data_IF_771288827046
#
_entry.id   IF_771288827046
#
_cell.length_a   1.000
_cell.length_b   1.000
_cell.length_c   1.000
_cell.angle_alpha   90.00
_cell.angle_beta   90.00
_cell.angle_gamma   90.00
#
_symmetry.space_group_name_H-M   'P 1'
#
loop_
_entity.id
_entity.type
_entity.pdbx_description
1 polymer ?
#
# COMPACT_ATOMS: atom_id res chain seq x y z
N UNK A 1 16.77 66.54 13.07
CA UNK A 1 15.27 65.18 13.94
C UNK A 1 15.48 64.14 12.20
N UNK A 2 16.32 63.06 12.92
CA UNK A 2 16.38 61.82 11.90
C UNK A 2 15.10 60.73 11.97
N UNK A 3 14.40 60.72 10.74
CA UNK A 3 13.39 59.19 10.96
C UNK A 3 13.94 58.47 9.94
N UNK A 4 14.38 57.24 11.28
CA UNK A 4 14.65 56.01 10.86
C UNK A 4 13.30 55.28 10.34
N UNK A 5 13.54 54.72 8.90
CA UNK A 5 12.56 53.99 8.12
C UNK A 5 13.09 52.43 8.36
N UNK A 6 12.53 52.26 9.33
CA UNK A 6 12.48 50.32 9.24
C UNK A 6 11.82 49.91 8.20
N UNK A 7 12.64 49.21 7.36
CA UNK A 7 12.03 48.07 6.21
C UNK A 7 11.94 47.03 6.71
N UNK A 8 10.71 46.42 6.90
CA UNK A 8 10.34 45.25 8.09
C UNK A 8 10.75 44.19 6.62
N UNK A 9 11.55 43.62 6.23
CA UNK A 9 11.57 42.27 5.08
C UNK A 9 11.37 41.38 5.48
N UNK A 10 9.64 41.10 5.03
CA UNK A 10 8.98 39.90 5.30
C UNK A 10 9.49 38.47 4.90
N UNK A 11 9.71 37.72 5.50
CA UNK A 11 10.14 35.99 4.86
C UNK A 11 8.49 35.49 4.80
N UNK A 12 8.57 35.69 3.33
CA UNK A 12 7.25 34.52 3.08
C UNK A 12 8.14 32.98 3.00
N UNK A 13 8.10 32.33 4.13
CA UNK A 13 8.34 31.18 3.94
C UNK A 13 7.31 30.20 3.27
N UNK A 14 7.71 29.45 1.78
CA UNK A 14 6.88 29.09 0.66
C UNK A 14 7.13 27.56 1.60
N UNK A 15 5.99 27.25 2.29
CA UNK A 15 5.66 26.23 2.68
C UNK A 15 5.32 24.83 1.76
N UNK A 16 6.00 24.55 0.99
CA UNK A 16 6.27 23.64 -0.13
C UNK A 16 5.38 22.07 0.76
N UNK A 17 4.26 22.19 0.31
CA UNK A 17 3.43 20.85 1.18
C UNK A 17 4.11 19.94 -0.18
N UNK A 18 5.00 19.31 0.45
CA UNK A 18 4.97 18.12 -0.62
C UNK A 18 3.67 17.08 -0.83
N UNK A 19 3.07 17.00 -1.87
CA UNK A 19 1.99 16.35 -1.37
C UNK A 19 2.27 14.93 -1.87
N UNK A 20 2.11 14.11 -1.02
CA UNK A 20 2.03 12.56 -0.44
C UNK A 20 1.04 11.78 -1.80
N UNK A 21 2.20 11.09 -2.41
CA UNK A 21 1.48 10.73 -3.28
C UNK A 21 0.62 9.53 -2.87
N UNK A 22 -0.27 9.04 -4.05
CA UNK A 22 -1.05 7.52 -4.14
C UNK A 22 -0.08 6.53 -4.55
N UNK A 23 -0.47 5.67 -4.10
CA UNK A 23 -0.21 4.12 -4.58
C UNK A 23 -1.37 3.00 -4.97
N UNK A 24 -1.34 2.50 -6.05
CA UNK A 24 -1.92 1.66 -5.99
C UNK A 24 -0.73 0.10 -6.33
N UNK A 25 -0.86 -0.66 -5.43
CA UNK A 25 -0.52 -2.38 -5.73
C UNK A 25 -1.01 -3.11 -5.93
N UNK A 26 -0.84 -3.55 -7.14
CA UNK A 26 -1.44 -4.93 -7.42
C UNK A 26 -0.65 -6.29 -7.32
N UNK A 27 -0.96 -7.14 -6.77
CA UNK A 27 -0.60 -8.57 -6.28
C UNK A 27 -0.55 -10.10 -6.89
N UNK A 28 -0.62 -10.71 -8.38
CA UNK A 28 -0.90 -11.84 -8.45
C UNK A 28 -0.39 -12.73 -8.56
N UNK A 29 1.42 -12.46 -8.30
CA UNK A 29 1.88 -13.76 -8.52
C UNK A 29 1.77 -14.62 -6.62
N UNK A 30 2.01 -15.81 -7.70
CA UNK A 30 2.03 -16.48 -6.13
C UNK A 30 3.84 -17.10 -6.01
N UNK A 31 4.73 -15.92 -6.21
CA UNK A 31 5.80 -15.95 -6.43
C UNK A 31 6.48 -15.17 -4.97
N UNK A 32 7.01 -15.83 -3.95
CA UNK A 32 7.29 -15.25 -2.89
C UNK A 32 8.29 -14.06 -3.32
N UNK A 33 9.42 -14.33 -4.26
CA UNK A 33 10.61 -12.98 -4.66
C UNK A 33 9.35 -11.81 -5.36
N UNK A 34 8.85 -11.99 -6.45
CA UNK A 34 7.68 -11.41 -6.76
C UNK A 34 6.77 -10.31 -5.60
N UNK A 35 6.09 -11.01 -4.54
CA UNK A 35 5.38 -10.55 -3.48
C UNK A 35 6.29 -10.16 -2.61
N UNK A 36 7.26 -10.11 -2.07
CA UNK A 36 8.18 -9.15 -1.99
C UNK A 36 8.96 -7.92 -2.33
N UNK A 37 9.18 -8.52 -3.53
CA UNK A 37 9.26 -6.70 -4.14
C UNK A 37 8.23 -5.51 -4.18
N UNK A 38 7.00 -6.13 -4.53
CA UNK A 38 6.09 -5.28 -4.53
C UNK A 38 6.03 -4.95 -3.12
N UNK A 39 6.09 -5.84 -2.52
CA UNK A 39 5.76 -5.23 -0.82
C UNK A 39 6.95 -3.97 -0.18
N UNK A 40 8.46 -4.46 -0.86
CA UNK A 40 8.81 -3.61 -0.02
C UNK A 40 8.68 -2.29 -0.91
N UNK A 41 8.37 -1.57 -1.97
CA UNK A 41 8.05 -0.75 -2.70
C UNK A 41 7.26 0.00 -1.85
N UNK A 42 5.72 -0.84 -1.19
CA UNK A 42 4.87 -0.52 -0.95
C UNK A 42 5.08 0.07 0.44
N UNK A 43 6.07 -0.27 1.27
CA UNK A 43 6.70 0.05 2.58
C UNK A 43 7.62 1.44 2.14
N UNK A 44 8.10 1.68 1.32
CA UNK A 44 9.32 2.42 1.31
C UNK A 44 8.46 3.71 0.81
N UNK A 45 7.27 3.54 0.10
CA UNK A 45 6.20 4.65 -0.61
C UNK A 45 5.66 4.82 0.91
N UNK A 46 5.50 4.08 2.15
CA UNK A 46 4.63 4.67 2.71
C UNK A 46 5.46 5.08 4.00
N UNK A 47 6.83 4.77 3.91
CA UNK A 47 7.75 5.92 4.75
C UNK A 47 8.10 7.17 4.10
N UNK A 48 8.02 7.42 2.34
CA UNK A 48 8.11 8.29 2.11
C UNK A 48 6.65 9.43 2.24
N UNK A 49 5.33 9.06 3.33
CA UNK A 49 4.38 9.40 3.38
C UNK A 49 3.08 9.33 2.70
N UNK A 50 3.29 8.32 1.02
CA UNK A 50 2.53 8.07 0.17
C UNK A 50 1.09 7.35 0.94
N UNK A 51 -0.17 7.63 0.28
CA UNK A 51 -1.32 6.59 0.79
C UNK A 51 -0.77 5.19 -0.10
N UNK A 52 -0.92 4.07 0.45
CA UNK A 52 -0.83 3.05 -0.44
C UNK A 52 -2.05 2.02 -0.29
N UNK A 53 -2.57 1.88 -1.23
CA UNK A 53 -3.35 0.60 -1.31
C UNK A 53 -2.79 -0.57 -1.88
N UNK A 54 -3.35 -2.00 -1.37
CA UNK A 54 -2.66 -2.92 -2.20
C UNK A 54 -4.19 -3.81 -2.34
N UNK A 55 -4.57 -4.36 -3.42
CA UNK A 55 -4.99 -5.28 -4.16
C UNK A 55 -4.38 -6.75 -4.58
N UNK A 56 -4.99 -7.62 -3.94
CA UNK A 56 -4.30 -9.02 -3.77
C UNK A 56 -5.11 -10.18 -4.64
N UNK A 57 -4.78 -10.62 -5.93
CA UNK A 57 -5.47 -11.25 -6.20
C UNK A 57 -4.76 -12.90 -7.31
N UNK A 58 -5.48 -13.83 -7.50
CA UNK A 58 -5.18 -14.94 -7.92
C UNK A 58 -4.07 -15.81 -6.96
N UNK A 59 -2.97 -16.37 -7.23
CA UNK A 59 -1.95 -16.39 -6.15
C UNK A 59 -1.03 -15.74 -5.22
N UNK A 60 -0.90 -14.45 -5.86
CA UNK A 60 -0.63 -13.13 -4.86
C UNK A 60 -2.00 -13.24 -3.28
N UNK A 61 -3.14 -13.41 -4.05
CA UNK A 61 -3.84 -13.30 -2.35
C UNK A 61 -3.61 -13.99 -1.44
N UNK A 62 -3.06 -15.11 -1.63
CA UNK A 62 -2.75 -16.46 -0.71
C UNK A 62 -2.08 -16.03 0.67
N UNK A 63 -1.39 -14.78 0.49
CA UNK A 63 -0.44 -14.08 1.93
C UNK A 63 -1.48 -13.89 2.48
N UNK A 64 -2.62 -13.52 2.14
CA UNK A 64 -3.71 -12.98 2.90
C UNK A 64 -4.35 -13.69 3.88
N UNK A 65 -3.80 -15.38 3.51
CA UNK A 65 -5.07 -16.56 4.10
C UNK A 65 -4.23 -16.73 5.52
N UNK A 66 -4.95 -16.78 6.78
CA UNK A 66 -4.76 -16.95 8.12
C UNK A 66 -4.10 -18.27 8.26
N UNK A 67 -2.82 -18.81 8.69
CA UNK A 67 -1.85 -19.94 8.66
C UNK A 67 -1.67 -20.53 7.65
N UNK A 68 -1.50 -19.88 6.64
CA UNK A 68 -0.89 -20.02 5.29
C UNK A 68 1.00 -20.09 5.31
N UNK A 69 1.60 -21.20 5.55
CA UNK A 69 2.88 -21.56 5.50
C UNK A 69 3.46 -20.73 4.18
N UNK A 70 4.63 -19.91 4.72
CA UNK A 70 4.89 -19.37 3.71
C UNK A 70 6.99 -19.07 3.57
N UNK A 71 7.48 -19.17 2.54
CA UNK A 71 9.17 -19.36 2.87
C UNK A 71 9.17 -17.66 3.21
N UNK A 72 10.58 -17.57 4.37
CA UNK A 72 11.48 -16.27 4.31
C UNK A 72 12.01 -15.36 3.23
N UNK A 73 12.00 -14.03 3.34
CA UNK A 73 12.74 -13.20 2.27
C UNK A 73 14.00 -12.72 3.19
N UNK A 74 15.16 -12.85 2.57
CA UNK A 74 16.56 -12.67 3.12
C UNK A 74 16.59 -11.12 2.60
N UNK A 75 17.12 -9.91 3.01
CA UNK A 75 17.87 -10.00 4.71
C UNK A 75 17.14 -10.38 5.78
N UNK A 76 15.86 -9.75 6.26
CA UNK A 76 15.30 -9.63 7.27
C UNK A 76 14.59 -10.86 7.90
N UNK A 77 14.72 -11.94 6.87
CA UNK A 77 13.96 -13.23 7.23
C UNK A 77 12.68 -13.12 7.43
N UNK A 78 11.93 -12.28 7.21
CA UNK A 78 10.04 -12.21 7.12
C UNK A 78 9.44 -12.79 5.65
N UNK A 79 7.93 -13.14 6.04
CA UNK A 79 7.56 -13.82 5.23
C UNK A 79 7.05 -12.16 4.36
N UNK A 80 6.33 -12.48 3.63
CA UNK A 80 5.72 -12.11 2.21
C UNK A 80 4.13 -11.43 3.12
N UNK A 81 3.42 -12.47 3.87
CA UNK A 81 2.53 -12.10 5.18
C UNK A 81 2.91 -10.87 6.24
N UNK A 82 4.44 -11.38 6.94
CA UNK A 82 4.75 -10.34 7.96
C UNK A 82 4.76 -8.99 7.21
N UNK A 83 5.21 -9.15 5.66
CA UNK A 83 5.35 -7.39 5.06
C UNK A 83 4.28 -6.62 5.25
N UNK A 84 3.23 -7.72 4.68
CA UNK A 84 1.68 -7.20 4.32
C UNK A 84 1.39 -6.47 5.26
N UNK A 85 1.58 -7.51 7.11
CA UNK A 85 0.90 -7.24 8.30
C UNK A 85 1.65 -6.05 8.69
N UNK A 86 2.82 -5.88 8.22
CA UNK A 86 3.36 -4.47 8.81
C UNK A 86 2.71 -3.12 7.78
N UNK A 87 2.46 -3.45 6.84
CA UNK A 87 1.76 -2.65 5.87
C UNK A 87 0.62 -2.33 6.30
N UNK A 88 -0.30 -2.90 6.71
CA UNK A 88 -1.61 -2.93 7.25
C UNK A 88 -1.21 -2.01 8.79
N UNK A 89 -0.75 -2.04 9.30
CA UNK A 89 -0.09 -1.23 10.71
C UNK A 89 0.39 -0.09 10.37
N UNK A 90 0.65 0.38 9.03
CA UNK A 90 1.04 1.40 8.89
C UNK A 90 0.63 2.20 7.89
N UNK A 91 -0.93 1.78 7.79
CA UNK A 91 -1.85 2.47 7.58
C UNK A 91 -2.30 2.03 5.94
N UNK A 92 -1.90 0.97 5.41
CA UNK A 92 -2.22 0.75 4.54
C UNK A 92 -3.46 -0.13 3.60
N UNK A 93 -4.50 0.60 3.10
CA UNK A 93 -5.65 -0.60 2.72
C UNK A 93 -5.11 -1.47 1.54
N UNK A 94 -5.70 -2.29 2.73
CA UNK A 94 -5.22 -3.98 1.85
C UNK A 94 -6.83 -4.70 1.67
N UNK A 95 -6.74 -5.44 0.04
CA UNK A 95 -7.92 -6.13 0.06
C UNK A 95 -7.90 -7.38 -0.66
N UNK A 96 -8.17 -8.57 -0.88
CA UNK A 96 -8.44 -8.95 -1.94
C UNK A 96 -9.45 -8.89 -2.88
N UNK A 97 -9.19 -9.28 -4.59
CA UNK A 97 -10.20 -9.29 -5.41
C UNK A 97 -11.52 -10.17 -4.67
N UNK A 98 -12.35 -9.04 -5.84
CA UNK A 98 -13.73 -10.03 -5.58
C UNK A 98 -13.80 -11.72 -6.06
N UNK A 99 -13.20 -11.96 -6.99
CA UNK A 99 -13.26 -13.32 -7.48
C UNK A 99 -12.55 -14.06 -6.59
N UNK A 100 -11.66 -14.13 -5.56
CA UNK A 100 -10.56 -14.64 -5.08
C UNK A 100 -11.35 -15.20 -4.32
N UNK A 101 -12.01 -14.78 -3.16
CA UNK A 101 -12.75 -15.80 -1.85
C UNK A 101 -13.65 -16.66 -2.71
N UNK A 102 -14.91 -16.41 -3.69
CA UNK A 102 -15.89 -17.45 -4.34
C UNK A 102 -15.11 -18.25 -5.22
N UNK A 103 -14.18 -18.26 -5.55
CA UNK A 103 -13.78 -19.40 -6.73
C UNK A 103 -12.14 -20.30 -6.21
N UNK A 104 -11.53 -19.65 -5.13
CA UNK A 104 -10.83 -20.37 -4.43
C UNK A 104 -11.97 -21.21 -2.79
N UNK A 105 -12.67 -21.58 -3.07
CA UNK A 105 -13.63 -21.51 -1.37
C UNK A 105 -13.41 -21.04 -0.33
N UNK A 106 -12.34 -19.99 -0.26
CA UNK A 106 -12.20 -19.55 1.10
C UNK A 106 -13.23 -18.28 1.65
N UNK A 107 -13.40 -17.89 2.91
CA UNK A 107 -14.42 -17.08 3.55
C UNK A 107 -13.81 -15.90 3.86
N UNK A 108 -14.14 -14.74 3.83
CA UNK A 108 -13.64 -13.64 4.77
C UNK A 108 -13.14 -14.17 5.69
N UNK A 109 -13.64 -15.22 6.95
CA UNK A 109 -12.97 -15.09 8.06
C UNK A 109 -11.30 -16.12 7.65
N UNK A 110 -11.21 -16.26 6.93
CA UNK A 110 -9.79 -16.75 6.36
C UNK A 110 -8.76 -15.94 6.26
N UNK A 111 -9.24 -14.41 6.30
CA UNK A 111 -7.93 -13.34 5.99
C UNK A 111 -7.38 -13.18 6.92
N UNK A 112 -6.65 -12.60 6.63
CA UNK A 112 -5.36 -11.85 8.35
C UNK A 112 -6.47 -11.10 8.79
N UNK A 113 -6.22 -10.36 9.95
CA UNK A 113 -6.85 -8.93 10.37
C UNK A 113 -6.36 -7.91 8.74
N UNK A 114 -7.62 -6.94 9.56
CA UNK A 114 -7.19 -5.99 8.07
C UNK A 114 -7.16 -6.27 6.65
N UNK A 115 -7.65 -7.64 6.45
CA UNK A 115 -7.93 -7.43 5.13
C UNK A 115 -9.28 -7.63 4.50
N UNK A 116 -10.06 -6.83 4.04
CA UNK A 116 -11.33 -7.72 3.45
C UNK A 116 -10.88 -7.49 1.51
N UNK A 117 -12.51 -7.75 0.95
CA UNK A 117 -12.74 -8.36 -0.12
C UNK A 117 -12.92 -6.94 -0.46
N UNK A 118 -12.54 -6.61 -1.68
CA UNK A 118 -11.98 -5.34 -2.57
C UNK A 118 -13.57 -5.10 -3.28
N UNK A 119 -14.40 -3.78 -3.54
CA UNK A 119 -15.35 -3.47 -3.79
C UNK A 119 -15.15 -3.29 -5.64
N UNK A 120 -15.28 -4.00 -6.34
CA UNK A 120 -14.98 -3.53 -7.87
C UNK A 120 -15.51 -2.16 -8.21
N UNK A 121 -16.49 -1.25 -7.86
CA UNK A 121 -16.42 -0.25 -8.34
C UNK A 121 -15.66 0.67 -7.60
N UNK A 122 -15.38 0.29 -6.20
CA UNK A 122 -14.67 1.28 -5.58
C UNK A 122 -12.90 1.31 -5.73
N UNK A 123 -12.80 -0.18 -6.25
CA UNK A 123 -11.39 0.04 -6.63
C UNK A 123 -10.86 0.37 -7.97
N UNK A 124 -11.99 0.88 -8.90
CA UNK A 124 -12.08 1.54 -10.38
C UNK A 124 -11.93 2.43 -9.91
N UNK A 125 -12.93 3.37 -9.13
CA UNK A 125 -12.77 4.60 -9.05
C UNK A 125 -11.49 5.06 -8.57
N UNK A 126 -11.38 4.31 -7.36
CA UNK A 126 -9.56 4.51 -6.98
C UNK A 126 -8.69 4.83 -8.31
N UNK A 127 -8.70 3.57 -9.26
CA UNK A 127 -7.91 3.64 -10.11
C UNK A 127 -7.91 4.59 -11.22
N UNK A 128 -9.22 5.26 -11.49
CA UNK A 128 -9.12 6.20 -12.24
C UNK A 128 -8.77 7.77 -12.30
N UNK A 129 -8.58 7.93 -10.08
CA UNK A 129 -7.65 9.26 -10.11
C UNK A 129 -6.57 9.56 -11.24
N UNK A 130 -6.39 10.82 -11.11
CA UNK A 130 -5.55 11.54 -11.92
C UNK A 130 -4.10 10.67 -11.12
N UNK A 131 -4.05 11.19 -9.40
CA UNK A 131 -2.64 11.15 -8.95
C UNK A 131 -2.40 9.78 -8.61
N UNK A 132 -3.01 9.19 -8.71
CA UNK A 132 -2.95 7.21 -8.64
C UNK A 132 -1.63 6.96 -9.07
N UNK A 133 -0.82 6.02 -8.57
CA UNK A 133 0.48 6.04 -9.10
C UNK A 133 0.05 3.80 -9.51
N UNK A 134 -0.12 3.44 -10.39
CA UNK A 134 -0.38 1.95 -10.23
C UNK A 134 1.32 0.65 -10.60
N UNK A 135 1.39 0.08 -9.68
CA UNK A 135 2.52 -1.14 -10.06
C UNK A 135 1.85 -2.10 -9.68
N UNK A 136 2.08 -3.35 -10.65
CA UNK A 136 1.44 -4.48 -10.59
C UNK A 136 2.62 -5.74 -10.81
N UNK A 137 2.75 -6.55 -9.68
CA UNK A 137 3.32 -7.61 -9.62
C UNK A 137 2.96 -9.19 -9.88
#
# INVERSE_FOLDING_TARGET
MKKSMWLGAGLLALSMSSQAGELFLTLNSGSAMTQGAGLVLASQAVEQKATVRVLLCDAGADIALTGKEMPTLKPKNVTAQQMLQGLIKAGAKVEVCALYLPNTGHQASDLIPGVTAGKPGDVAAYLLKPDVKTLAF
#
